data_IF_900830139552
#
_entry.id   IF_900830139552
#
_cell.length_a   1.000
_cell.length_b   1.000
_cell.length_c   1.000
_cell.angle_alpha   90.00
_cell.angle_beta   90.00
_cell.angle_gamma   90.00
#
_symmetry.space_group_name_H-M   'P 1'
#
loop_
_entity.id
_entity.type
_entity.pdbx_description
1 polymer ?
#
# COMPACT_ATOMS: atom_id res chain seq x y z
N UNK A 1 -40.89 -20.86 -21.61
CA UNK A 1 -40.83 -21.16 -20.20
C UNK A 1 -39.23 -22.65 -21.02
N UNK A 2 -38.36 -22.58 -20.15
CA UNK A 2 -37.40 -22.91 -19.27
C UNK A 2 -36.45 -21.93 -18.67
N UNK A 3 -35.99 -21.39 -17.53
CA UNK A 3 -34.64 -21.45 -16.89
C UNK A 3 -34.33 -22.23 -16.60
N UNK A 4 -32.76 -22.43 -16.80
CA UNK A 4 -32.06 -23.33 -15.79
C UNK A 4 -31.33 -22.50 -14.60
N UNK A 5 -31.86 -22.91 -14.08
CA UNK A 5 -31.48 -22.20 -12.31
C UNK A 5 -29.74 -22.88 -12.28
N UNK A 6 -28.95 -22.35 -12.29
CA UNK A 6 -27.78 -22.42 -12.09
C UNK A 6 -27.44 -22.28 -10.99
N UNK A 7 -26.94 -23.32 -9.86
CA UNK A 7 -26.94 -23.31 -8.63
C UNK A 7 -25.53 -22.21 -7.86
N UNK A 8 -26.70 -21.58 -6.69
CA UNK A 8 -25.77 -20.51 -6.08
C UNK A 8 -25.10 -21.46 -4.90
N UNK A 9 -23.96 -21.89 -5.31
CA UNK A 9 -22.61 -22.28 -4.34
C UNK A 9 -22.39 -20.92 -3.75
N UNK A 10 -22.98 -20.61 -2.33
CA UNK A 10 -22.57 -19.99 -1.16
C UNK A 10 -21.85 -21.05 -0.32
N UNK A 11 -20.14 -21.17 -1.01
CA UNK A 11 -19.04 -21.33 0.15
C UNK A 11 -18.71 -20.29 1.32
N UNK A 12 -19.70 -20.61 2.70
CA UNK A 12 -19.31 -19.74 3.69
C UNK A 12 -17.89 -19.98 4.42
N UNK A 13 -16.98 -19.25 3.71
CA UNK A 13 -15.52 -19.35 3.93
C UNK A 13 -15.50 -19.03 5.64
N UNK A 14 -15.02 -19.79 6.71
CA UNK A 14 -15.01 -19.15 7.59
C UNK A 14 -13.19 -18.48 7.39
N UNK A 15 -13.14 -16.96 7.64
CA UNK A 15 -12.21 -16.28 7.74
C UNK A 15 -11.48 -16.68 8.99
N UNK A 16 -10.63 -17.21 9.36
CA UNK A 16 -9.40 -17.38 10.57
C UNK A 16 -8.86 -16.26 10.01
N UNK A 17 -9.14 -14.84 11.59
CA UNK A 17 -8.67 -13.75 12.01
C UNK A 17 -7.16 -14.37 12.64
N UNK A 18 -6.35 -15.03 11.48
CA UNK A 18 -4.93 -15.02 12.43
C UNK A 18 -4.01 -13.35 12.44
N UNK A 19 -4.26 -12.68 13.01
CA UNK A 19 -3.70 -11.02 13.76
C UNK A 19 -2.12 -11.82 14.65
N UNK A 20 -1.33 -12.18 12.94
CA UNK A 20 0.08 -12.49 12.73
C UNK A 20 1.35 -11.57 13.56
N UNK A 21 1.13 -10.83 14.63
CA UNK A 21 2.04 -9.76 15.12
C UNK A 21 3.21 -10.76 15.34
N UNK A 22 4.35 -11.58 14.12
CA UNK A 22 5.29 -12.08 14.41
C UNK A 22 6.47 -11.26 14.76
N UNK A 23 6.98 -10.79 15.30
CA UNK A 23 8.76 -9.55 15.44
C UNK A 23 9.20 -11.13 15.52
N UNK A 24 10.09 -11.27 14.80
CA UNK A 24 11.52 -12.18 15.27
C UNK A 24 12.26 -11.88 16.01
N UNK A 25 13.55 -12.66 16.79
CA UNK A 25 14.06 -11.87 18.33
C UNK A 25 15.17 -11.46 17.25
N UNK A 26 15.20 -11.00 16.52
CA UNK A 26 16.55 -10.83 15.67
C UNK A 26 16.49 -9.96 14.52
N UNK A 27 15.77 -9.05 14.92
CA UNK A 27 15.40 -7.96 14.05
C UNK A 27 14.77 -7.41 12.85
N UNK A 28 14.85 -8.36 12.44
CA UNK A 28 14.37 -8.59 10.54
C UNK A 28 13.68 -9.22 10.93
N UNK A 29 12.55 -8.51 10.40
CA UNK A 29 10.74 -8.55 9.28
C UNK A 29 10.84 -9.35 8.56
N UNK A 30 10.00 -10.99 8.74
CA UNK A 30 9.62 -12.02 8.16
C UNK A 30 9.64 -11.41 6.45
N UNK A 31 9.82 -12.28 5.97
CA UNK A 31 9.27 -12.04 4.54
C UNK A 31 8.02 -12.23 4.13
N UNK A 32 7.60 -11.43 4.13
CA UNK A 32 5.75 -11.73 3.54
C UNK A 32 5.41 -11.21 2.55
N UNK A 33 4.10 -11.82 2.14
CA UNK A 33 3.82 -11.17 0.61
C UNK A 33 3.30 -9.60 1.05
N UNK A 34 2.80 -9.06 2.02
CA UNK A 34 2.63 -7.79 2.39
C UNK A 34 4.16 -7.45 2.84
N UNK A 35 5.16 -7.51 2.63
CA UNK A 35 6.63 -7.00 2.57
C UNK A 35 6.90 -6.75 1.37
N UNK A 36 6.79 -8.18 0.58
CA UNK A 36 7.07 -8.23 -1.16
C UNK A 36 6.32 -7.26 -2.06
N UNK A 37 5.21 -7.06 -1.53
CA UNK A 37 4.54 -6.03 -2.40
C UNK A 37 4.48 -4.31 -2.11
N UNK A 38 4.98 -3.76 -0.99
CA UNK A 38 5.53 -2.95 -0.13
C UNK A 38 6.70 -2.47 -0.72
N UNK A 39 7.60 -3.78 -1.27
CA UNK A 39 8.92 -3.54 -1.82
C UNK A 39 8.69 -3.04 -3.39
N UNK A 40 7.83 -4.19 -4.07
CA UNK A 40 6.65 -3.78 -5.45
C UNK A 40 6.69 -2.47 -5.54
N UNK A 41 5.25 -1.56 -5.01
CA UNK A 41 5.55 -0.44 -4.74
C UNK A 41 6.34 0.50 -4.24
N UNK A 42 7.49 0.72 -3.34
CA UNK A 42 8.65 1.47 -3.31
C UNK A 42 9.41 1.29 -4.63
N UNK A 43 9.81 0.04 -5.10
CA UNK A 43 10.28 0.14 -6.45
C UNK A 43 9.58 1.58 -7.60
N UNK A 44 8.39 0.50 -7.98
CA UNK A 44 7.80 1.50 -8.40
C UNK A 44 7.69 2.94 -8.50
N UNK A 45 7.59 3.65 -7.19
CA UNK A 45 7.72 4.86 -6.82
C UNK A 45 8.89 5.69 -6.96
N UNK A 46 10.15 4.61 -6.92
CA UNK A 46 11.76 5.31 -7.15
C UNK A 46 11.90 5.77 -8.51
N UNK A 47 11.41 4.35 -9.80
CA UNK A 47 11.34 4.43 -10.86
C UNK A 47 10.52 5.90 -11.36
N UNK A 48 9.48 5.83 -10.95
CA UNK A 48 8.51 7.07 -11.39
C UNK A 48 9.26 8.54 -11.39
N UNK A 49 9.89 8.50 -9.78
CA UNK A 49 10.28 9.84 -9.48
C UNK A 49 11.94 9.91 -9.76
N UNK A 50 12.87 8.96 -11.04
CA UNK A 50 14.03 8.87 -11.32
C UNK A 50 13.41 9.67 -13.15
N UNK A 51 12.49 9.28 -13.33
CA UNK A 51 11.90 9.35 -14.78
C UNK A 51 11.15 10.80 -14.98
N UNK A 52 10.89 11.59 -13.23
CA UNK A 52 10.71 12.79 -13.61
C UNK A 52 11.76 13.81 -13.50
N UNK A 53 11.99 13.90 -14.31
CA UNK A 53 13.44 15.01 -14.67
C UNK A 53 12.90 16.40 -13.42
N UNK A 54 12.17 17.27 -13.92
CA UNK A 54 11.72 18.21 -12.91
C UNK A 54 11.61 17.80 -11.49
N UNK A 55 11.01 16.99 -10.92
CA UNK A 55 10.78 16.41 -9.57
C UNK A 55 12.21 16.17 -8.93
N UNK A 56 13.19 15.29 -9.72
CA UNK A 56 14.32 15.16 -9.33
C UNK A 56 14.89 16.05 -9.15
N UNK A 57 14.96 16.93 -10.48
CA UNK A 57 15.76 18.17 -9.96
C UNK A 57 15.93 19.06 -8.73
N UNK A 58 14.63 18.84 -8.65
CA UNK A 58 14.04 19.75 -7.42
C UNK A 58 14.14 19.57 -6.25
N UNK A 59 13.92 17.86 -6.35
CA UNK A 59 14.11 16.86 -5.01
C UNK A 59 15.96 16.98 -4.44
N UNK A 60 17.00 17.14 -5.92
CA UNK A 60 18.07 16.84 -5.68
C UNK A 60 18.75 18.51 -5.66
N UNK A 61 18.28 19.65 -5.41
CA UNK A 61 18.27 21.20 -5.52
C UNK A 61 19.53 20.98 -6.76
N UNK A 62 19.46 20.00 -8.14
CA UNK A 62 20.10 20.29 -9.31
C UNK A 62 21.51 20.01 -9.25
N UNK A 63 21.43 19.24 -8.10
CA UNK A 63 23.12 18.40 -7.47
C UNK A 63 23.26 16.96 -8.49
N UNK A 64 23.84 17.57 -9.81
CA UNK A 64 23.71 16.08 -10.85
C UNK A 64 24.17 14.85 -10.52
N UNK A 65 25.42 14.95 -9.25
CA UNK A 65 26.01 13.62 -8.59
C UNK A 65 24.34 13.03 -7.79
N UNK A 66 23.76 13.66 -6.94
CA UNK A 66 22.75 12.66 -6.67
C UNK A 66 21.65 12.50 -7.59
N UNK A 67 21.41 13.01 -8.78
CA UNK A 67 20.25 13.26 -9.73
C UNK A 67 21.19 11.63 -10.28
N UNK A 68 22.30 11.27 -10.87
CA UNK A 68 22.70 10.61 -10.95
C UNK A 68 23.00 9.04 -10.19
N UNK A 69 22.91 9.48 -8.95
CA UNK A 69 22.73 8.29 -8.16
C UNK A 69 21.33 7.78 -8.09
N UNK A 70 20.28 8.81 -7.98
CA UNK A 70 18.82 8.42 -7.98
C UNK A 70 18.55 7.76 -9.24
N UNK A 71 19.01 8.11 -10.75
CA UNK A 71 19.02 7.33 -11.78
C UNK A 71 19.17 5.72 -11.53
N UNK A 72 20.66 5.78 -10.96
CA UNK A 72 21.38 4.65 -11.20
C UNK A 72 20.84 3.41 -10.21
N UNK A 73 20.16 3.65 -9.02
CA UNK A 73 19.33 2.72 -7.95
C UNK A 73 18.01 2.93 -8.84
N UNK A 74 17.25 3.57 -9.53
CA UNK A 74 16.00 3.56 -10.66
C UNK A 74 16.31 2.12 -11.48
N UNK A 75 17.75 2.20 -12.12
CA UNK A 75 17.95 0.90 -12.96
C UNK A 75 17.70 -0.32 -12.30
N UNK A 76 18.17 -0.58 -11.08
CA UNK A 76 18.73 -1.44 -10.54
C UNK A 76 17.13 -1.73 -10.11
N UNK A 77 16.54 -1.32 -9.48
CA UNK A 77 15.12 -0.84 -9.16
C UNK A 77 13.98 -1.53 -10.17
N UNK A 78 14.54 -1.21 -11.16
CA UNK A 78 13.51 -1.66 -12.44
C UNK A 78 13.51 -3.66 -12.90
N UNK A 79 15.18 -3.46 -12.53
CA UNK A 79 15.37 -5.22 -12.90
C UNK A 79 14.77 -5.92 -11.54
N UNK A 80 14.91 -5.58 -10.01
CA UNK A 80 14.29 -6.09 -9.16
C UNK A 80 12.69 -6.46 -9.65
N UNK A 81 12.13 -5.09 -10.04
CA UNK A 81 10.44 -5.02 -9.95
C UNK A 81 9.95 -6.03 -11.31
N UNK A 82 11.08 -5.92 -12.11
CA UNK A 82 10.43 -7.34 -13.44
C UNK A 82 10.86 -8.26 -12.96
N UNK A 83 11.69 -9.04 -11.87
CA UNK A 83 11.94 -10.04 -11.35
C UNK A 83 10.48 -10.37 -10.33
N UNK A 84 10.68 -9.53 -9.68
CA UNK A 84 9.01 -9.84 -8.46
C UNK A 84 7.97 -9.81 -9.42
N UNK A 85 7.54 -8.70 -10.69
CA UNK A 85 6.37 -8.63 -11.35
C UNK A 85 6.45 -10.05 -12.30
N UNK A 86 7.46 -10.96 -12.64
CA UNK A 86 7.50 -12.05 -13.10
C UNK A 86 6.70 -13.38 -12.44
N UNK A 87 6.28 -13.26 -11.07
CA UNK A 87 5.63 -14.01 -10.52
C UNK A 87 3.81 -13.84 -10.58
N UNK A 88 3.40 -13.88 -10.94
CA UNK A 88 2.05 -13.76 -10.88
C UNK A 88 1.21 -13.85 -10.13
N UNK A 89 1.56 -14.88 -9.07
CA UNK A 89 0.92 -15.26 -8.15
C UNK A 89 1.20 -14.41 -7.03
N UNK A 90 2.07 -13.76 -7.15
CA UNK A 90 2.29 -12.68 -6.16
C UNK A 90 1.87 -11.15 -6.58
N UNK A 91 1.96 -10.61 -7.84
CA UNK A 91 1.39 -9.51 -8.41
C UNK A 91 -0.29 -9.66 -8.47
N UNK A 92 -1.09 -11.09 -8.12
CA UNK A 92 -2.14 -11.09 -7.71
C UNK A 92 -2.74 -11.22 -6.56
N UNK A 93 -1.88 -11.51 -5.40
CA UNK A 93 -1.90 -11.44 -3.69
C UNK A 93 -1.68 -9.70 -3.74
N UNK A 94 -0.85 -9.11 -4.52
CA UNK A 94 -0.27 -7.61 -4.21
C UNK A 94 -1.58 -6.70 -4.67
N UNK A 95 -1.79 -7.63 -5.76
CA UNK A 95 -3.26 -6.48 -6.41
C UNK A 95 -4.39 -6.03 -4.98
N UNK A 96 -4.76 -7.30 -4.26
CA UNK A 96 -5.79 -7.71 -3.44
C UNK A 96 -5.11 -7.44 -2.14
N UNK A 97 -4.14 -7.56 -1.79
CA UNK A 97 -3.76 -6.79 -0.37
C UNK A 97 -3.38 -4.58 -0.47
N UNK A 98 -2.95 -4.75 -1.72
CA UNK A 98 -3.15 -3.04 -1.92
C UNK A 98 -4.44 -2.52 -1.86
N UNK A 99 -5.58 -3.37 -2.41
CA UNK A 99 -6.73 -2.79 -2.01
C UNK A 99 -7.17 -2.49 -0.80
N UNK A 100 -7.08 -3.94 -0.41
CA UNK A 100 -7.49 -4.30 1.09
C UNK A 100 -6.80 -2.60 2.14
N UNK A 101 -5.66 -2.53 1.33
CA UNK A 101 -4.85 -1.46 2.44
C UNK A 101 -5.56 0.18 1.88
N UNK A 102 -6.40 0.11 1.36
CA UNK A 102 -6.36 1.22 0.36
C UNK A 102 -8.14 1.69 1.11
N UNK A 103 -9.05 -0.08 0.89
CA UNK A 103 -9.52 0.56 1.87
C UNK A 103 -9.96 0.25 3.52
N UNK A 104 -9.01 0.05 4.03
CA UNK A 104 -8.62 0.68 5.13
C UNK A 104 -7.86 2.23 5.38
N UNK A 105 -7.33 2.47 4.74
CA UNK A 105 -7.38 3.94 4.68
C UNK A 105 -8.57 4.90 4.73
N UNK A 106 -9.06 4.37 3.84
CA UNK A 106 -10.49 5.23 3.44
C UNK A 106 -11.87 5.08 4.45
N UNK A 107 -11.46 4.36 5.55
CA UNK A 107 -12.01 3.64 6.80
C UNK A 107 -11.63 4.23 7.57
N UNK A 108 -10.69 4.92 8.00
CA UNK A 108 -9.74 5.52 8.76
C UNK A 108 -10.34 7.05 8.67
N UNK A 109 -9.93 6.93 7.75
CA UNK A 109 -10.41 8.74 7.13
C UNK A 109 -12.10 9.07 7.52
N UNK A 110 -12.93 8.46 7.61
CA UNK A 110 -14.04 8.31 7.94
C UNK A 110 -14.41 8.36 9.62
N UNK A 111 -13.64 7.47 9.88
CA UNK A 111 -13.74 7.55 11.51
C UNK A 111 -13.60 9.08 12.00
N UNK A 112 -12.00 9.36 11.47
CA UNK A 112 -11.58 10.59 11.99
C UNK A 112 -12.27 11.54 11.29
N UNK A 113 -13.24 11.47 10.20
CA UNK A 113 -14.34 12.80 10.00
C UNK A 113 -15.04 12.51 11.05
N UNK A 114 -15.95 11.34 11.51
CA UNK A 114 -16.59 11.28 12.21
C UNK A 114 -16.46 11.86 13.56
N UNK A 115 -14.97 11.34 14.41
CA UNK A 115 -14.98 11.87 15.41
C UNK A 115 -15.23 13.80 15.47
N UNK A 116 -14.66 14.43 14.54
CA UNK A 116 -14.40 15.88 13.94
C UNK A 116 -15.93 16.00 14.09
N UNK A 117 -16.99 15.87 13.33
CA UNK A 117 -18.32 15.70 13.53
C UNK A 117 -18.89 16.12 14.80
N UNK A 118 -18.86 14.70 15.49
CA UNK A 118 -19.05 14.50 16.98
C UNK A 118 -18.68 15.75 17.94
N UNK A 119 -17.53 15.94 17.82
CA UNK A 119 -16.32 17.45 18.33
C UNK A 119 -17.28 18.46 17.92
N UNK A 120 -17.64 18.86 16.76
CA UNK A 120 -18.31 20.09 16.20
C UNK A 120 -19.61 19.95 17.33
N UNK A 121 -20.11 19.00 17.08
CA UNK A 121 -21.81 19.14 17.17
C UNK A 121 -21.73 19.03 19.14
N UNK A 122 -20.49 19.19 19.36
CA UNK A 122 -20.71 19.12 21.18
C UNK A 122 -20.33 20.80 21.65
N UNK A 123 -20.81 21.39 21.73
CA UNK A 123 -20.67 22.69 22.35
C UNK A 123 -19.11 23.14 23.07
N UNK A 124 -19.43 21.73 24.29
CA UNK A 124 -18.93 21.90 25.52
C UNK A 124 -17.41 21.15 24.99
N UNK A 125 -16.93 20.44 24.06
CA UNK A 125 -16.19 19.06 23.57
C UNK A 125 -15.55 20.65 22.26
N UNK A 126 -16.09 21.34 21.74
CA UNK A 126 -15.59 22.25 20.88
C UNK A 126 -14.60 23.53 21.53
N UNK A 127 -15.85 23.85 22.55
CA UNK A 127 -15.06 25.00 23.61
C UNK A 127 -13.48 24.39 23.95
N UNK A 128 -13.40 23.29 24.69
CA UNK A 128 -12.24 22.79 25.37
C UNK A 128 -11.25 22.38 24.29
N UNK A 129 -11.56 22.69 22.88
CA UNK A 129 -9.98 22.32 21.62
C UNK A 129 -9.31 23.58 21.33
N UNK A 130 -10.38 25.06 21.41
CA UNK A 130 -9.73 26.46 21.17
C UNK A 130 -9.12 26.73 22.41
#
# INVERSE_FOLDING_TARGET
>A
MHLPTLFLSLLAATTVIAKGNSKNSNGTEPVTDKSLCKEMTHLEKLITTAQNSTKLATKTNNNQTKINAIVAKASEAAVKLDTLQGNSTLVATCAVINEAAQTKKTCNKMEDLQKTIETASNSTKLAAKN
#
